data_IF_580861436214
#
_entry.id   IF_580861436214
#
_cell.length_a   1.000
_cell.length_b   1.000
_cell.length_c   1.000
_cell.angle_alpha   90.00
_cell.angle_beta   90.00
_cell.angle_gamma   90.00
#
_symmetry.space_group_name_H-M   'P 1'
#
loop_
_entity.id
_entity.type
_entity.pdbx_description
1 polymer ?
#
# COMPACT_ATOMS: atom_id res chain seq x y z
N UNK A 1 3.91 0.10 -10.36
CA UNK A 1 4.19 1.22 -9.41
C UNK A 1 4.84 0.87 -7.79
N UNK A 2 5.51 1.71 -6.80
CA UNK A 2 5.96 1.72 -5.82
C UNK A 2 5.08 1.72 -4.24
N UNK A 3 4.81 0.91 -3.81
CA UNK A 3 4.74 0.88 -2.39
C UNK A 3 5.14 1.69 -1.52
N UNK A 4 6.14 2.14 -1.60
CA UNK A 4 6.82 3.23 -0.73
C UNK A 4 5.96 4.82 -0.83
N UNK A 5 5.79 4.84 -1.95
CA UNK A 5 4.91 6.04 -2.64
C UNK A 5 3.59 6.18 -2.06
N UNK A 6 3.08 5.17 -1.88
CA UNK A 6 1.35 5.03 -1.29
C UNK A 6 1.41 4.99 0.12
N UNK A 7 2.37 4.39 0.77
CA UNK A 7 2.77 4.37 2.38
C UNK A 7 3.11 5.19 2.64
N UNK A 8 3.67 5.59 2.21
CA UNK A 8 4.59 7.36 2.56
C UNK A 8 3.02 8.64 2.33
N UNK A 9 2.32 8.37 1.48
CA UNK A 9 1.19 9.51 1.40
C UNK A 9 0.36 9.03 1.98
N UNK A 10 -0.15 7.47 2.45
CA UNK A 10 -1.21 7.25 3.67
C UNK A 10 -0.56 7.76 4.72
N UNK A 11 0.51 7.62 5.24
CA UNK A 11 1.17 7.85 6.73
C UNK A 11 0.92 9.58 6.85
N UNK A 12 1.30 9.97 5.80
CA UNK A 12 1.15 11.91 6.16
C UNK A 12 -0.30 11.92 6.03
N UNK A 13 -1.18 11.66 5.36
CA UNK A 13 -2.86 11.49 5.40
C UNK A 13 -3.31 11.50 6.54
N UNK A 14 -2.92 10.10 6.95
CA UNK A 14 -3.69 9.45 8.61
C UNK A 14 -3.40 11.02 9.80
N UNK A 15 -2.25 11.27 9.47
CA UNK A 15 -1.19 12.72 10.69
C UNK A 15 -1.72 13.76 10.30
N UNK A 16 -2.47 14.12 9.15
CA UNK A 16 -2.70 15.32 8.60
C UNK A 16 -1.65 16.16 8.08
N UNK A 17 -0.36 16.30 9.23
CA UNK A 17 0.72 16.53 9.13
C UNK A 17 1.77 15.90 10.29
N UNK A 18 2.76 15.38 9.39
CA UNK A 18 3.92 14.38 9.98
C UNK A 18 5.37 14.68 9.43
N UNK A 19 6.65 14.67 10.76
CA UNK A 19 7.70 14.42 10.49
C UNK A 19 7.88 12.69 9.48
N UNK A 20 9.10 13.28 9.33
CA UNK A 20 9.62 12.27 8.39
C UNK A 20 10.07 10.63 9.57
N UNK A 21 10.15 10.83 10.80
CA UNK A 21 10.19 9.72 11.57
C UNK A 21 8.56 9.04 11.74
N UNK A 22 7.47 10.36 12.14
CA UNK A 22 6.71 9.73 12.73
C UNK A 22 5.74 8.31 11.40
N UNK A 23 6.07 8.78 10.37
CA UNK A 23 6.01 8.16 9.06
C UNK A 23 6.69 6.91 9.43
N UNK A 24 8.15 7.24 9.51
CA UNK A 24 8.50 5.71 9.83
C UNK A 24 8.56 4.85 11.14
N UNK A 25 7.87 5.62 12.15
CA UNK A 25 7.54 5.01 13.36
C UNK A 25 5.95 3.88 12.37
N UNK A 26 5.31 4.44 11.69
CA UNK A 26 4.24 3.81 11.01
C UNK A 26 4.41 3.21 10.55
N UNK A 27 4.92 2.88 9.25
CA UNK A 27 5.75 2.20 8.50
C UNK A 27 6.36 0.68 9.59
N UNK A 28 7.46 0.86 10.31
CA UNK A 28 7.84 -0.18 11.12
C UNK A 28 6.47 -1.07 12.36
N UNK A 29 5.62 -0.34 12.49
CA UNK A 29 4.51 -0.64 13.10
C UNK A 29 3.51 -1.56 12.57
N UNK A 30 3.32 -1.00 11.60
CA UNK A 30 2.96 -2.19 10.17
C UNK A 30 3.74 -3.28 9.51
N UNK A 31 5.16 -3.33 10.28
CA UNK A 31 5.35 -4.42 10.04
C UNK A 31 6.07 -4.06 8.67
N UNK A 32 6.01 -3.49 7.87
CA UNK A 32 6.32 -3.20 6.08
C UNK A 32 8.15 -3.44 5.81
N UNK A 33 8.79 -3.73 6.83
CA UNK A 33 10.06 -4.35 6.35
C UNK A 33 10.06 -5.73 6.18
N UNK A 34 8.90 -6.51 6.51
CA UNK A 34 8.43 -8.25 6.30
C UNK A 34 8.03 -8.22 5.08
N UNK A 35 7.09 -7.47 4.53
CA UNK A 35 6.19 -7.76 2.98
C UNK A 35 6.76 -6.61 2.07
N UNK A 36 7.43 -5.23 2.77
CA UNK A 36 7.97 -4.28 1.34
C UNK A 36 9.46 -3.66 1.40
N UNK A 37 9.93 -3.35 0.62
CA UNK A 37 10.96 -2.90 0.28
C UNK A 37 11.30 -1.49 1.25
N UNK A 38 10.30 -1.31 1.79
CA UNK A 38 9.75 0.36 2.55
C UNK A 38 11.44 -0.11 4.25
N UNK A 39 12.10 0.73 3.64
CA UNK A 39 13.62 0.97 4.15
C UNK A 39 13.83 2.39 4.93
N UNK A 40 14.29 2.55 6.32
CA UNK A 40 14.73 4.15 7.10
C UNK A 40 14.50 5.09 5.81
N UNK A 41 15.93 4.85 5.11
CA UNK A 41 16.77 6.49 4.22
C UNK A 41 15.72 6.15 3.30
N UNK A 42 15.17 4.85 2.18
CA UNK A 42 13.74 5.03 0.96
C UNK A 42 12.83 6.21 1.53
N UNK A 43 12.22 6.01 2.86
CA UNK A 43 11.37 7.02 3.80
C UNK A 43 11.48 8.38 3.37
N UNK A 44 12.48 8.60 3.90
CA UNK A 44 13.07 10.15 3.71
C UNK A 44 13.54 10.62 2.71
N UNK A 45 14.13 9.11 1.65
CA UNK A 45 14.21 9.97 0.11
C UNK A 45 13.15 10.03 -0.23
N UNK A 46 11.62 9.22 0.03
CA UNK A 46 10.38 9.59 -0.53
C UNK A 46 9.52 10.82 -0.21
N UNK A 47 10.04 11.14 0.57
CA UNK A 47 9.36 12.87 0.92
C UNK A 47 9.75 13.90 0.75
N UNK A 48 11.21 13.62 0.49
CA UNK A 48 11.83 14.97 -0.02
C UNK A 48 11.92 14.71 -1.35
N UNK A 49 11.78 13.69 -2.21
CA UNK A 49 11.21 13.63 -3.57
C UNK A 49 9.71 14.15 -3.57
N UNK A 50 8.43 13.79 -2.77
CA UNK A 50 7.28 14.09 -2.76
C UNK A 50 6.94 15.45 -3.07
N UNK A 51 7.90 16.07 -2.35
CA UNK A 51 7.65 17.44 -1.82
C UNK A 51 8.42 17.90 -2.93
N UNK A 52 9.33 17.96 -4.00
CA UNK A 52 10.01 18.40 -5.41
C UNK A 52 9.16 18.28 -6.10
N UNK A 53 8.03 16.99 -5.99
CA UNK A 53 7.05 16.67 -7.15
C UNK A 53 6.02 18.10 -6.38
N UNK A 54 5.76 18.09 -5.63
CA UNK A 54 4.50 18.84 -5.11
C UNK A 54 3.49 18.48 -4.88
N UNK A 55 3.20 16.96 -4.30
CA UNK A 55 2.29 15.99 -4.12
C UNK A 55 2.42 16.28 -2.44
N UNK A 56 3.76 16.44 -1.60
CA UNK A 56 3.62 16.89 -0.60
C UNK A 56 4.23 18.89 -0.78
N UNK A 57 3.76 19.62 0.72
CA UNK A 57 3.71 20.80 1.14
C UNK A 57 5.19 20.56 2.31
N UNK A 58 6.38 20.77 2.62
CA UNK A 58 7.37 20.51 3.28
C UNK A 58 7.26 22.29 4.26
N UNK A 59 6.85 21.81 5.82
CA UNK A 59 6.68 22.64 6.63
C UNK A 59 7.79 22.83 7.17
N UNK A 60 9.10 24.14 7.04
CA UNK A 60 10.29 24.39 8.20
C UNK A 60 9.66 24.74 9.22
N UNK A 61 9.79 23.72 10.03
CA UNK A 61 9.33 23.95 11.69
C UNK A 61 10.60 24.54 12.74
N UNK A 62 10.32 25.71 13.15
CA UNK A 62 11.40 26.11 13.98
C UNK A 62 11.87 25.35 14.98
N UNK A 63 12.98 25.39 15.57
CA UNK A 63 13.47 24.33 16.89
C UNK A 63 12.58 24.30 17.61
N UNK A 64 12.23 23.59 18.36
CA UNK A 64 11.40 23.10 20.08
C UNK A 64 11.83 23.96 21.17
N UNK A 65 10.73 24.34 21.39
CA UNK A 65 11.08 25.38 22.77
C UNK A 65 12.04 24.45 23.62
N UNK A 66 12.53 23.49 24.05
CA UNK A 66 12.97 22.16 24.45
C UNK A 66 14.24 22.41 23.70
N UNK A 67 14.89 22.88 22.94
CA UNK A 67 16.12 22.26 22.37
C UNK A 67 16.03 21.08 21.69
N UNK A 68 16.19 20.78 20.26
CA UNK A 68 15.97 19.67 19.22
C UNK A 68 16.34 20.34 17.90
N UNK A 69 16.88 19.87 16.84
CA UNK A 69 17.38 20.45 15.51
C UNK A 69 15.69 20.77 15.14
N UNK A 70 15.42 21.75 14.16
CA UNK A 70 14.42 21.99 13.22
C UNK A 70 14.09 20.88 12.62
N UNK A 71 13.30 20.42 12.62
CA UNK A 71 12.26 18.90 11.85
C UNK A 71 11.70 19.58 10.42
N UNK A 72 11.35 19.10 9.77
CA UNK A 72 10.65 19.52 8.53
C UNK A 72 9.47 18.60 8.68
N UNK A 73 8.11 19.01 8.51
CA UNK A 73 7.03 18.32 8.59
C UNK A 73 6.23 18.45 6.87
N UNK A 74 5.76 17.40 7.03
CA UNK A 74 4.85 17.30 5.17
C UNK A 74 3.38 17.19 5.56
N UNK A 75 2.99 17.39 5.02
CA UNK A 75 1.36 17.63 4.56
C UNK A 75 1.27 17.33 3.03
N UNK A 76 0.09 16.60 2.69
CA UNK A 76 -0.70 16.25 1.30
C UNK A 76 -1.35 17.64 0.59
N UNK A 77 -0.62 18.30 -0.13
CA UNK A 77 -1.28 18.93 -1.14
C UNK A 77 -2.53 18.33 -1.60
N UNK A 78 -3.10 19.78 -2.05
CA UNK A 78 -4.41 18.56 -3.34
C UNK A 78 -4.35 17.74 -4.55
N UNK A 79 -2.99 17.73 -5.23
CA UNK A 79 -2.28 17.31 -5.94
C UNK A 79 -2.16 15.51 -5.19
N UNK A 80 -1.54 16.10 -4.00
CA UNK A 80 -1.17 14.65 -3.19
C UNK A 80 -2.17 13.48 -2.67
N UNK A 81 -2.67 14.27 -2.51
CA UNK A 81 -4.74 13.71 -2.28
C UNK A 81 -4.65 13.05 -3.51
N UNK A 82 -5.18 13.69 -4.36
CA UNK A 82 -5.43 13.07 -5.37
C UNK A 82 -4.59 11.93 -6.64
N UNK A 83 -3.26 12.21 -6.01
CA UNK A 83 -2.10 11.01 -6.25
C UNK A 83 -2.19 9.99 -5.74
N UNK A 84 -2.51 10.11 -3.68
CA UNK A 84 -2.58 8.81 -3.08
C UNK A 84 -3.54 8.03 -3.69
N UNK A 85 -5.38 8.67 -3.50
CA UNK A 85 -6.13 7.74 -3.89
C UNK A 85 -6.06 7.29 -5.83
N UNK A 86 -5.65 7.89 -6.71
CA UNK A 86 -5.14 7.32 -8.22
C UNK A 86 -4.76 6.33 -8.02
N UNK A 87 -2.96 6.09 -6.84
CA UNK A 87 -2.44 4.87 -6.91
C UNK A 87 -3.19 3.53 -5.85
N UNK A 88 -3.96 4.39 -4.90
CA UNK A 88 -4.84 3.57 -4.19
C UNK A 88 -5.69 2.44 -5.09
N UNK A 89 -6.59 3.30 -5.94
CA UNK A 89 -7.68 2.50 -7.09
C UNK A 89 -6.69 1.71 -8.01
N UNK A 90 -5.45 2.23 -8.00
CA UNK A 90 -5.05 1.76 -9.36
C UNK A 90 -4.36 0.15 -8.94
N UNK A 91 -3.57 -0.04 -7.55
CA UNK A 91 -3.10 -0.84 -6.55
C UNK A 91 -4.39 -2.06 -6.23
N UNK A 92 -5.52 -1.67 -6.19
CA UNK A 92 -6.59 -2.37 -5.59
C UNK A 92 -7.15 -3.15 -6.82
N UNK A 93 -7.27 -2.55 -8.38
CA UNK A 93 -8.16 -3.35 -9.13
C UNK A 93 -7.03 -4.06 -10.36
N UNK A 94 -5.41 -3.45 -10.05
CA UNK A 94 -4.12 -4.24 -11.49
C UNK A 94 -4.39 -5.61 -10.26
N UNK A 95 -4.34 -6.52 -11.53
CA UNK A 95 -4.01 -8.02 -10.99
C UNK A 95 -2.03 -8.15 -10.87
N UNK A 96 -1.38 -7.48 -11.68
CA UNK A 96 -0.07 -7.86 -12.07
C UNK A 96 0.95 -6.63 -11.11
N UNK A 97 0.59 -5.96 -10.42
CA UNK A 97 1.25 -5.22 -9.08
C UNK A 97 1.94 -6.43 -8.37
N UNK A 98 3.25 -5.87 -8.10
CA UNK A 98 4.22 -6.67 -7.14
C UNK A 98 2.88 -6.75 -5.74
N UNK A 99 3.60 -7.72 -5.30
CA UNK A 99 2.44 -8.17 -3.48
C UNK A 99 2.54 -6.81 -2.64
N UNK A 100 3.88 -6.46 -2.94
CA UNK A 100 3.88 -5.08 -1.67
C UNK A 100 3.20 -4.39 -1.66
N UNK A 101 2.88 -3.79 -3.18
CA UNK A 101 2.18 -2.44 -3.57
C UNK A 101 0.61 -2.96 -3.02
N UNK A 102 0.05 -4.31 -3.70
CA UNK A 102 -1.15 -4.39 -3.50
C UNK A 102 -1.36 -4.41 -1.45
N UNK A 103 -0.20 -4.80 -0.82
CA UNK A 103 -0.52 -5.21 0.79
C UNK A 103 -0.55 -3.99 1.05
N UNK A 104 0.61 -2.59 0.83
CA UNK A 104 0.34 -1.57 0.87
C UNK A 104 -1.21 -1.10 0.60
N UNK A 105 -1.84 -1.03 -0.49
CA UNK A 105 -3.45 -0.25 -1.03
C UNK A 105 -4.45 -1.49 0.31
N UNK A 106 -4.19 -2.22 0.80
CA UNK A 106 -5.08 -3.33 1.79
C UNK A 106 -4.88 -2.38 2.87
N UNK A 107 -3.95 -1.67 3.45
CA UNK A 107 -3.59 -1.15 4.73
C UNK A 107 -4.74 0.45 4.63
N UNK A 108 -4.64 0.30 3.12
CA UNK A 108 -5.51 1.97 2.80
C UNK A 108 -6.80 1.95 2.27
N UNK A 109 -7.97 0.72 2.10
CA UNK A 109 -8.48 0.21 1.14
C UNK A 109 -10.26 0.56 1.59
N UNK A 110 -10.00 1.24 3.44
CA UNK A 110 -11.09 1.80 4.07
C UNK A 110 -11.08 3.30 4.09
N UNK A 111 -10.11 4.16 3.66
CA UNK A 111 -9.88 5.25 3.36
C UNK A 111 -11.31 5.73 1.77
N UNK A 112 -11.35 4.10 0.83
CA UNK A 112 -12.51 4.66 0.13
C UNK A 112 -13.77 4.58 0.37
N UNK A 113 -15.02 4.78 -0.50
CA UNK A 113 -16.09 4.22 0.05
C UNK A 113 -16.42 2.98 -0.31
N UNK A 114 -16.79 2.08 0.59
CA UNK A 114 -17.08 0.62 0.71
C UNK A 114 -17.04 0.42 -0.68
N UNK A 115 -18.40 0.46 -1.63
CA UNK A 115 -19.19 0.51 -2.49
C UNK A 115 -18.08 0.44 -3.76
N UNK A 116 -17.08 1.80 -3.85
CA UNK A 116 -15.80 1.90 -4.89
C UNK A 116 -14.53 0.76 -4.22
N UNK A 117 -14.33 0.12 -3.16
CA UNK A 117 -13.48 -0.64 -2.75
C UNK A 117 -14.12 -1.85 -3.39
N UNK A 118 -15.55 -2.39 -3.30
CA UNK A 118 -15.94 -4.00 -3.71
C UNK A 118 -15.65 -3.43 -5.07
N UNK A 119 -16.18 -2.06 -6.32
CA UNK A 119 -16.59 -2.57 -7.54
C UNK A 119 -14.82 -2.20 -7.96
N UNK A 120 -13.43 -1.83 -7.39
CA UNK A 120 -12.11 -1.75 -7.53
C UNK A 120 -11.92 -3.94 -7.62
N UNK A 121 -12.13 -4.25 -6.63
CA UNK A 121 -11.82 -5.54 -6.18
C UNK A 121 -12.22 -6.53 -7.29
N UNK A 122 -13.82 -6.53 -7.96
CA UNK A 122 -14.39 -6.72 -8.90
C UNK A 122 -13.60 -6.57 -10.16
N UNK A 123 -13.53 -5.52 -10.77
CA UNK A 123 -12.00 -4.93 -11.83
C UNK A 123 -11.41 -5.80 -11.56
N UNK A 124 -10.78 -5.88 -10.42
CA UNK A 124 -9.23 -7.08 -10.46
C UNK A 124 -9.82 -8.45 -10.69
N UNK A 125 -10.77 -9.14 -10.27
CA UNK A 125 -11.24 -10.56 -10.33
C UNK A 125 -11.23 -10.72 -12.12
N UNK A 126 -12.50 -9.45 -12.95
CA UNK A 126 -12.50 -9.08 -14.34
C UNK A 126 -11.03 -9.47 -15.13
N UNK A 127 -10.02 -8.93 -14.64
CA UNK A 127 -8.81 -9.27 -15.08
C UNK A 127 -8.34 -9.91 -15.27
N UNK A 128 -7.97 -10.78 -13.98
CA UNK A 128 -7.70 -12.49 -13.06
C UNK A 128 -7.94 -13.05 -14.04
N UNK A 129 -9.45 -13.03 -14.76
CA UNK A 129 -10.16 -14.07 -15.05
C UNK A 129 -9.68 -13.73 -16.82
N UNK A 130 -9.70 -12.71 -17.90
CA UNK A 130 -8.71 -12.29 -18.63
C UNK A 130 -7.39 -13.26 -18.43
N UNK A 131 -6.59 -13.01 -17.73
CA UNK A 131 -5.24 -13.58 -17.75
C UNK A 131 -5.36 -14.76 -17.83
N UNK A 132 -5.96 -15.60 -16.77
CA UNK A 132 -6.48 -16.92 -16.80
C UNK A 132 -6.74 -17.24 -17.65
N UNK A 133 -7.81 -16.81 -18.81
CA UNK A 133 -8.59 -17.18 -20.34
C UNK A 133 -6.98 -16.70 -21.36
N UNK A 134 -6.39 -16.20 -21.05
CA UNK A 134 -5.11 -16.00 -21.87
C UNK A 134 -3.67 -17.12 -21.80
N UNK A 135 -4.01 -17.77 -20.62
CA UNK A 135 -2.91 -18.98 -20.55
C UNK A 135 -3.85 -20.08 -20.96
N UNK A 136 -4.90 -20.02 -20.72
CA UNK A 136 -5.74 -21.44 -21.05
C UNK A 136 -5.90 -21.36 -22.95
N UNK A 137 -6.04 -20.40 -23.69
CA UNK A 137 -5.73 -20.05 -24.72
C UNK A 137 -4.63 -21.28 -25.75
N UNK A 138 -3.47 -21.66 -25.32
CA UNK A 138 -2.68 -22.49 -25.75
C UNK A 138 -2.14 -23.54 -25.15
N UNK A 139 -2.95 -23.84 -23.70
CA UNK A 139 -2.37 -24.79 -22.60
C UNK A 139 -4.19 -25.17 -22.11
N UNK A 140 -3.58 -26.35 -21.68
CA UNK A 140 -5.35 -27.45 -21.42
C UNK A 140 -4.64 -27.82 -20.17
N UNK A 141 -5.03 -26.98 -19.29
CA UNK A 141 -4.51 -27.64 -17.62
C UNK A 141 -4.53 -28.92 -17.18
N UNK A 142 -5.54 -29.48 -17.63
CA UNK A 142 -6.54 -31.16 -17.45
C UNK A 142 -5.52 -32.06 -18.19
N UNK A 143 -4.45 -31.68 -19.09
CA UNK A 143 -3.75 -32.56 -20.05
C UNK A 143 -2.54 -32.47 -19.43
N UNK A 144 -2.38 -31.14 -18.37
CA UNK A 144 -0.89 -31.13 -17.55
C UNK A 144 0.25 -30.48 -17.98
N UNK A 145 1.42 -29.89 -17.42
CA UNK A 145 2.13 -29.23 -18.03
C UNK A 145 3.06 -29.81 -19.20
N UNK A 146 3.12 -31.28 -18.93
CA UNK A 146 4.24 -32.07 -19.82
C UNK A 146 3.46 -32.38 -21.65
N UNK A 147 2.62 -31.05 -21.34
CA UNK A 147 2.34 -31.19 -23.42
C UNK A 147 3.17 -29.94 -23.86
N UNK A 148 3.92 -29.21 -23.17
CA UNK A 148 4.53 -28.26 -23.60
C UNK A 148 5.67 -28.44 -23.05
N UNK A 149 6.28 -29.83 -22.71
CA UNK A 149 7.14 -29.94 -21.93
C UNK A 149 7.66 -28.92 -20.65
N UNK A 150 8.81 -28.68 -20.29
CA UNK A 150 8.90 -28.12 -18.82
C UNK A 150 8.70 -26.66 -19.19
N UNK A 151 8.24 -26.12 -20.36
CA UNK A 151 7.74 -24.48 -20.77
C UNK A 151 6.41 -24.73 -20.32
N UNK A 152 5.44 -25.77 -20.18
CA UNK A 152 4.10 -25.74 -19.69
C UNK A 152 3.89 -25.65 -18.29
N UNK A 153 5.10 -25.22 -17.73
CA UNK A 153 5.27 -25.30 -16.17
C UNK A 153 4.65 -23.96 -15.68
N UNK A 154 4.88 -22.86 -16.99
CA UNK A 154 4.94 -21.58 -16.81
C UNK A 154 3.31 -21.25 -16.76
N UNK A 155 2.62 -21.55 -18.11
CA UNK A 155 1.29 -21.44 -17.84
C UNK A 155 0.66 -22.25 -16.80
N UNK A 156 1.38 -23.42 -16.67
CA UNK A 156 0.56 -24.27 -15.06
C UNK A 156 0.42 -23.16 -13.61
N UNK A 157 2.12 -22.87 -13.66
CA UNK A 157 1.83 -21.52 -12.41
C UNK A 157 1.14 -20.75 -12.79
N UNK A 158 0.72 -20.38 -14.18
CA UNK A 158 -0.07 -18.60 -14.12
C UNK A 158 -1.46 -19.39 -14.22
N UNK A 159 -2.13 -20.25 -14.24
CA UNK A 159 -3.54 -21.04 -13.98
C UNK A 159 -3.78 -20.94 -12.32
N UNK A 160 -2.98 -21.60 -11.77
CA UNK A 160 -2.57 -21.72 -10.63
C UNK A 160 -2.69 -20.04 -9.42
N UNK A 161 -1.62 -19.61 -9.62
CA UNK A 161 -1.56 -18.45 -9.56
C UNK A 161 -3.43 -17.13 -9.92
N UNK A 162 -3.44 -17.32 -10.35
CA UNK A 162 -4.78 -16.74 -10.94
C UNK A 162 -6.20 -17.12 -10.42
N UNK A 163 -6.06 -18.39 -10.15
CA UNK A 163 -7.59 -18.79 -9.17
C UNK A 163 -7.47 -18.80 -7.87
N UNK A 164 -6.30 -18.60 -7.75
CA UNK A 164 -5.71 -19.12 -6.45
C UNK A 164 -5.61 -17.13 -5.54
N UNK A 165 -5.38 -16.29 -6.46
CA UNK A 165 -5.31 -14.71 -6.55
C UNK A 165 -7.09 -14.38 -6.08
N UNK A 166 -7.69 -15.17 -7.06
CA UNK A 166 -9.25 -14.96 -7.77
C UNK A 166 -9.97 -15.52 -6.32
N UNK A 167 -9.85 -16.07 -5.64
CA UNK A 167 -10.15 -17.25 -5.01
C UNK A 167 -10.14 -16.55 -3.50
N UNK A 168 -9.30 -15.65 -2.85
CA UNK A 168 -8.69 -14.40 -2.26
C UNK A 168 -9.18 -13.60 -2.28
N UNK A 169 -9.79 -12.76 -3.57
CA UNK A 169 -10.25 -11.60 -4.30
C UNK A 169 -11.75 -11.87 -3.36
N UNK A 170 -12.31 -12.78 -3.97
CA UNK A 170 -13.86 -13.17 -3.68
C UNK A 170 -13.87 -13.01 -2.48
N UNK A 171 -13.11 -13.86 -1.30
CA UNK A 171 -13.16 -14.34 -0.30
C UNK A 171 -13.17 -13.10 0.65
N UNK A 172 -12.31 -11.59 -0.06
CA UNK A 172 -12.08 -10.62 0.62
C UNK A 172 -13.38 -9.24 0.34
N UNK A 173 -14.02 -9.14 -1.04
CA UNK A 173 -15.39 -8.98 -1.51
C UNK A 173 -16.21 -9.35 -0.39
N UNK A 174 -16.42 -10.99 -0.47
CA UNK A 174 -17.66 -11.52 0.68
C UNK A 174 -17.63 -10.76 2.39
N UNK A 175 -16.09 -10.75 2.76
CA UNK A 175 -16.24 -10.56 3.87
C UNK A 175 -16.70 -8.55 3.98
N UNK A 176 -16.03 -8.13 3.49
CA UNK A 176 -16.43 -6.35 3.15
C UNK A 176 -18.09 -6.31 2.68
N UNK A 177 -18.62 -6.97 2.22
CA UNK A 177 -19.91 -7.31 1.76
C UNK A 177 -20.94 -7.46 3.09
N UNK A 178 -19.99 -8.20 3.75
CA UNK A 178 -21.12 -9.16 5.09
C UNK A 178 -20.74 -8.24 6.27
N UNK A 179 -20.11 -6.96 6.07
CA UNK A 179 -19.81 -5.96 6.92
C UNK A 179 -18.41 -5.68 7.58
N UNK A 180 -17.60 -6.51 7.09
CA UNK A 180 -16.19 -5.89 7.72
C UNK A 180 -15.82 -4.68 7.54
N UNK A 181 -15.32 -4.33 8.35
CA UNK A 181 -14.23 -2.87 8.87
C UNK A 181 -14.99 -2.09 8.34
N UNK A 182 -14.89 -0.86 8.93
CA UNK A 182 -15.60 0.81 8.68
C UNK A 182 -15.37 1.92 7.38
N UNK A 183 -15.95 1.65 6.54
CA UNK A 183 -14.75 2.62 5.12
C UNK A 183 -15.44 3.45 5.49
N UNK A 184 -14.70 4.75 4.78
CA UNK A 184 -14.99 6.26 4.63
C UNK A 184 -16.37 6.27 4.18
N UNK A 185 -17.19 7.42 5.06
CA UNK A 185 -18.17 8.03 5.30
C UNK A 185 -19.36 6.96 6.39
N UNK A 186 -18.83 5.49 6.17
CA UNK A 186 -19.82 4.80 7.72
C UNK A 186 -19.21 5.36 9.07
N UNK A 187 -18.26 5.63 9.48
CA UNK A 187 -18.28 6.43 10.58
C UNK A 187 -16.43 6.44 10.66
N UNK A 188 -15.58 6.19 11.99
CA UNK A 188 -14.90 6.01 11.94
C UNK A 188 -13.96 4.92 11.52
N UNK A 189 -13.05 4.78 10.53
CA UNK A 189 -12.24 3.88 10.37
C UNK A 189 -10.86 3.16 11.35
N UNK A 190 -10.72 2.21 11.08
CA UNK A 190 -9.47 1.75 11.75
C UNK A 190 -8.56 2.58 11.34
N UNK A 191 -7.82 3.35 12.57
CA UNK A 191 -6.54 3.78 11.87
C UNK A 191 -5.31 3.62 12.52
N UNK A 192 -4.42 2.55 12.25
CA UNK A 192 -3.04 2.11 12.11
C UNK A 192 -2.07 2.80 12.69
N UNK A 193 -1.81 4.49 13.10
CA UNK A 193 -1.02 5.11 13.64
C UNK A 193 -0.83 5.11 15.24
N UNK A 194 0.59 5.13 15.38
CA UNK A 194 1.40 4.80 16.30
C UNK A 194 1.09 6.38 16.83
N UNK A 195 0.55 6.12 18.32
CA UNK A 195 0.04 7.51 18.93
C UNK A 195 1.13 8.22 19.63
N UNK A 196 0.66 9.59 19.47
CA UNK A 196 1.95 9.96 20.22
C UNK A 196 2.59 9.62 21.40
N UNK A 197 3.66 9.70 21.80
CA UNK A 197 4.35 9.27 22.92
C UNK A 197 4.20 7.69 23.15
N UNK A 198 3.67 6.56 22.32
CA UNK A 198 3.87 5.49 22.72
C UNK A 198 5.39 4.70 22.14
N UNK A 199 6.19 4.06 22.69
CA UNK A 199 7.11 3.39 22.47
C UNK A 199 6.60 2.29 21.25
N UNK A 200 7.25 2.20 19.65
CA UNK A 200 6.78 1.21 18.88
C UNK A 200 7.79 0.09 19.32
N UNK A 201 7.01 -1.10 19.32
CA UNK A 201 7.32 -2.56 19.99
C UNK A 201 8.35 -3.12 18.88
N UNK A 202 8.27 -2.66 17.35
CA UNK A 202 8.56 -3.04 16.01
C UNK A 202 9.72 -2.18 16.12
N UNK A 203 10.17 -1.30 16.76
CA UNK A 203 11.34 -0.48 16.30
C UNK A 203 12.39 -1.02 16.43
N UNK A 204 13.18 -0.99 15.14
CA UNK A 204 14.36 -1.80 14.92
C UNK A 204 16.23 -1.34 15.70
N UNK A 205 15.62 0.10 16.27
CA UNK A 205 16.55 0.75 17.33
C UNK A 205 17.66 0.73 16.65
N UNK A 206 17.72 0.65 14.99
CA UNK A 206 18.78 1.29 14.15
C UNK A 206 18.40 3.22 14.16
N UNK A 207 19.31 4.28 14.07
CA UNK A 207 18.86 5.38 14.37
C UNK A 207 19.26 5.72 12.65
N UNK A 208 19.05 6.51 12.10
CA UNK A 208 18.95 6.82 10.43
C UNK A 208 19.24 7.95 10.49
N UNK A 209 20.37 8.70 9.67
CA UNK A 209 20.63 9.92 9.70
C UNK A 209 19.73 10.98 9.23
N UNK A 210 18.44 10.65 8.81
CA UNK A 210 17.23 11.26 8.46
C UNK A 210 16.82 11.26 9.51
N UNK A 211 16.83 10.93 11.08
CA UNK A 211 16.12 10.95 12.00
C UNK A 211 16.65 12.68 12.27
N UNK A 212 17.25 12.85 12.05
CA UNK A 212 17.80 14.23 12.83
C UNK A 212 17.53 15.47 12.08
N UNK A 213 17.15 15.04 10.70
CA UNK A 213 16.46 16.19 9.76
C UNK A 213 15.01 16.79 9.53
#
# INVERSE_FOLDING_TARGET
MSSIRLLVLGAVRQHGRAHGYQVRNDLEYWGAHEWSNAKPGSIYHALKQMAKQGVLLAHEVAPSTVGGPPRTEYELTDAGREEFFRLLREALASYDQKMDVLSAALGFMVDLPRAEAVALLRDRLAKLAGWRASATEYYTPEEGPGQLGHIGEIMNMWVHSADAEAEWTRGLIARIEGGAYVFAGEGEPFVGVLAEGEENPFATGERDPGDDR
#
